data_IF_334034973585
#
_entry.id   IF_334034973585
#
_cell.length_a   1.000
_cell.length_b   1.000
_cell.length_c   1.000
_cell.angle_alpha   90.00
_cell.angle_beta   90.00
_cell.angle_gamma   90.00
#
_symmetry.space_group_name_H-M   'P 1'
#
loop_
_entity.id
_entity.type
_entity.pdbx_description
1 polymer ?
#
# COMPACT_ATOMS: atom_id res chain seq x y z
N UNK A 1 7.54 23.69 19.86
CA UNK A 1 7.62 24.05 18.19
C UNK A 1 8.86 22.99 18.14
N UNK A 2 9.07 21.96 17.31
CA UNK A 2 10.41 21.60 16.69
C UNK A 2 10.57 22.41 15.13
N UNK A 3 11.66 21.70 14.92
CA UNK A 3 11.31 22.42 13.28
C UNK A 3 12.54 23.94 13.00
N UNK A 4 13.64 24.63 14.02
CA UNK A 4 14.06 25.47 13.52
C UNK A 4 15.85 24.73 14.08
N UNK A 5 16.27 25.20 12.87
CA UNK A 5 18.09 24.71 12.55
C UNK A 5 18.53 26.09 12.69
N UNK A 6 19.52 26.73 13.22
CA UNK A 6 20.34 27.88 12.82
C UNK A 6 21.72 27.63 12.36
N UNK A 7 21.79 25.98 12.12
CA UNK A 7 23.23 25.66 11.46
C UNK A 7 23.01 25.16 9.98
N UNK A 8 21.64 24.71 9.85
CA UNK A 8 21.07 24.06 8.64
C UNK A 8 19.99 24.69 7.71
N UNK A 9 19.88 25.35 7.27
CA UNK A 9 18.71 26.51 7.01
C UNK A 9 17.59 25.46 6.09
N UNK A 10 18.31 24.38 5.57
CA UNK A 10 17.42 23.46 4.56
C UNK A 10 16.85 22.33 5.40
N UNK A 11 17.40 22.06 7.00
CA UNK A 11 17.02 20.93 7.38
C UNK A 11 16.78 21.43 8.67
N UNK A 12 15.58 22.20 8.86
CA UNK A 12 14.66 22.49 10.22
C UNK A 12 14.96 21.61 11.29
N UNK A 13 15.21 20.17 11.35
CA UNK A 13 15.36 19.14 12.43
C UNK A 13 14.55 18.70 12.43
N UNK A 14 14.54 17.70 13.99
CA UNK A 14 13.43 17.18 14.06
C UNK A 14 12.01 17.83 14.58
N UNK A 15 10.84 17.51 14.00
CA UNK A 15 9.67 17.59 14.43
C UNK A 15 9.41 17.73 15.64
N UNK A 16 8.04 18.98 16.07
CA UNK A 16 7.97 19.02 17.13
C UNK A 16 6.75 18.06 17.95
N UNK A 17 6.94 17.02 18.92
CA UNK A 17 5.56 16.35 19.53
C UNK A 17 4.57 16.87 20.19
N UNK A 18 3.16 17.24 20.74
CA UNK A 18 2.41 17.68 21.67
C UNK A 18 1.63 16.50 21.85
N UNK A 19 1.23 15.67 23.02
CA UNK A 19 0.48 15.04 23.71
C UNK A 19 -0.85 15.54 24.27
N UNK A 20 -2.02 15.47 23.54
CA UNK A 20 -3.43 16.25 24.00
C UNK A 20 -4.10 15.19 25.13
N UNK A 21 -4.07 15.08 26.54
CA UNK A 21 -4.47 14.03 27.29
C UNK A 21 -5.97 13.78 27.47
N UNK A 22 -6.63 15.52 26.80
CA UNK A 22 -8.00 15.18 27.21
C UNK A 22 -8.83 14.28 25.39
N UNK A 23 -7.95 14.68 24.62
CA UNK A 23 -8.12 14.11 23.42
C UNK A 23 -7.61 13.06 23.01
N UNK A 24 -6.43 12.77 23.93
CA UNK A 24 -5.47 11.26 23.76
C UNK A 24 -4.97 10.87 22.74
N UNK A 25 -4.30 12.31 22.06
CA UNK A 25 -3.91 12.76 20.16
C UNK A 25 -2.72 12.91 20.37
N UNK A 26 -1.66 12.46 19.93
CA UNK A 26 -0.36 13.09 19.62
C UNK A 26 -0.29 13.75 18.04
N UNK A 27 0.21 14.82 18.88
CA UNK A 27 0.06 15.64 17.25
C UNK A 27 1.72 15.68 17.29
N UNK A 28 2.49 15.67 15.90
CA UNK A 28 3.36 15.72 15.45
C UNK A 28 3.74 16.83 14.28
N UNK A 29 4.12 17.97 14.66
CA UNK A 29 4.25 19.01 13.31
C UNK A 29 5.67 19.79 13.37
N UNK A 30 5.91 19.94 12.16
CA UNK A 30 7.21 20.54 11.82
C UNK A 30 6.91 22.20 11.21
N UNK A 31 5.54 22.68 11.85
CA UNK A 31 5.51 23.89 11.20
C UNK A 31 5.68 24.41 9.90
N UNK A 32 5.78 23.78 9.09
CA UNK A 32 5.96 23.73 7.64
C UNK A 32 7.66 23.71 6.87
N UNK A 33 8.32 23.72 8.12
CA UNK A 33 9.96 23.71 7.89
C UNK A 33 9.87 22.40 6.77
N UNK A 34 10.81 22.33 6.65
CA UNK A 34 11.26 21.42 5.41
C UNK A 34 12.72 21.18 6.12
N UNK A 35 12.42 19.20 6.33
CA UNK A 35 13.15 18.98 7.47
C UNK A 35 13.65 17.26 6.33
N UNK A 36 15.02 17.11 6.93
CA UNK A 36 15.51 15.66 6.19
C UNK A 36 15.93 14.56 7.69
N UNK A 37 15.81 15.17 9.15
CA UNK A 37 15.61 14.45 10.15
C UNK A 37 14.25 13.90 10.68
N UNK A 38 14.04 13.21 10.75
CA UNK A 38 12.78 12.09 11.68
C UNK A 38 12.49 12.13 13.19
N UNK A 39 11.93 12.66 13.18
CA UNK A 39 11.44 12.53 14.56
C UNK A 39 11.17 10.93 14.91
N UNK A 40 11.88 10.30 15.83
CA UNK A 40 11.55 8.66 16.37
C UNK A 40 10.56 8.78 17.25
N UNK A 41 9.34 8.08 16.59
CA UNK A 41 8.46 7.87 17.82
C UNK A 41 9.22 6.33 18.43
N UNK A 42 9.94 6.65 19.51
CA UNK A 42 10.26 5.35 20.75
C UNK A 42 8.68 4.82 21.38
N UNK A 43 7.68 4.92 21.53
CA UNK A 43 6.75 4.26 22.34
C UNK A 43 5.26 4.45 22.11
N UNK A 44 4.83 3.42 21.96
CA UNK A 44 3.37 3.67 21.74
C UNK A 44 2.73 3.30 23.06
N UNK A 45 1.19 3.98 23.85
CA UNK A 45 0.69 2.93 25.18
C UNK A 45 0.07 1.65 24.78
N UNK A 46 0.79 0.97 25.81
CA UNK A 46 0.08 -0.58 25.38
C UNK A 46 -0.98 -0.89 26.24
N UNK A 47 -0.98 -0.01 27.60
CA UNK A 47 -2.02 0.20 29.03
C UNK A 47 -2.90 1.05 28.42
N UNK A 48 -2.90 2.33 27.73
CA UNK A 48 -4.07 3.05 27.52
C UNK A 48 -3.57 3.38 25.86
N UNK A 49 -4.11 2.39 24.78
CA UNK A 49 -3.91 3.38 23.63
C UNK A 49 -4.38 4.86 23.35
N UNK A 50 -3.39 5.21 22.98
CA UNK A 50 -4.01 6.68 22.30
C UNK A 50 -5.46 6.64 21.16
N UNK A 51 -6.06 7.48 21.29
CA UNK A 51 -7.14 7.41 20.72
C UNK A 51 -6.42 8.00 18.62
N UNK A 52 -5.73 8.98 18.75
CA UNK A 52 -5.42 9.99 17.79
C UNK A 52 -3.85 9.86 17.19
N UNK A 53 -3.29 9.59 16.42
CA UNK A 53 -2.00 9.91 15.42
C UNK A 53 -2.10 11.40 14.60
N UNK A 54 -1.68 12.72 14.30
CA UNK A 54 -1.64 13.55 13.71
C UNK A 54 -0.32 14.04 13.31
N UNK A 55 0.08 13.65 11.71
CA UNK A 55 1.45 14.05 11.52
C UNK A 55 1.21 15.24 10.40
N UNK A 56 1.84 16.55 10.28
CA UNK A 56 1.44 17.23 9.54
C UNK A 56 2.32 17.96 9.59
N UNK A 57 2.18 18.96 8.46
CA UNK A 57 3.13 20.28 8.11
C UNK A 57 4.48 19.75 8.12
N UNK A 58 4.84 19.51 7.04
CA UNK A 58 6.10 18.73 6.53
C UNK A 58 6.73 17.83 7.83
N UNK A 59 5.97 17.52 8.92
CA UNK A 59 6.55 16.30 9.66
C UNK A 59 7.10 14.71 9.73
N UNK A 60 8.13 14.68 9.98
CA UNK A 60 9.11 13.17 9.26
C UNK A 60 9.07 12.51 10.39
N UNK A 61 8.28 11.21 10.71
CA UNK A 61 8.35 10.57 11.90
C UNK A 61 8.87 9.08 11.37
N UNK A 62 10.04 8.66 12.16
CA UNK A 62 10.82 7.32 12.43
C UNK A 62 9.89 6.36 13.00
N UNK A 63 9.60 5.17 12.90
CA UNK A 63 8.83 4.00 13.71
C UNK A 63 10.20 2.87 13.73
N UNK A 64 10.55 2.75 14.88
CA UNK A 64 11.97 1.98 14.82
C UNK A 64 11.76 0.37 14.96
N UNK A 65 12.25 -0.64 14.90
CA UNK A 65 11.94 -2.04 14.99
C UNK A 65 11.15 -2.16 16.07
N UNK A 66 11.88 -1.89 17.54
CA UNK A 66 11.70 -1.81 18.71
C UNK A 66 9.88 -1.96 18.88
N UNK A 67 8.89 -1.15 18.11
CA UNK A 67 8.01 -0.96 17.90
C UNK A 67 7.67 -1.26 16.74
N UNK A 68 7.36 -2.24 16.28
CA UNK A 68 6.53 -3.26 15.32
C UNK A 68 5.21 -3.56 15.23
N UNK A 69 4.59 -2.78 16.17
CA UNK A 69 2.77 -2.34 15.85
C UNK A 69 3.04 -0.83 16.34
N UNK A 70 2.07 -0.14 15.54
CA UNK A 70 1.94 1.74 15.86
C UNK A 70 -0.47 0.97 16.32
N UNK A 71 -0.41 1.14 17.37
CA UNK A 71 -1.68 0.99 17.60
C UNK A 71 -2.41 2.30 17.87
N UNK A 72 -3.67 2.53 17.97
CA UNK A 72 -4.52 4.35 18.26
C UNK A 72 -6.16 2.95 18.18
N UNK A 73 -6.92 3.98 18.61
CA UNK A 73 -8.29 3.33 18.65
C UNK A 73 -8.89 4.12 17.70
N UNK A 74 -8.48 5.29 17.58
CA UNK A 74 -9.45 6.26 16.30
C UNK A 74 -8.18 6.39 15.05
N UNK A 75 -8.01 7.39 14.61
CA UNK A 75 -7.59 7.79 13.44
C UNK A 75 -5.66 8.33 13.57
N UNK A 76 -5.23 7.86 12.25
CA UNK A 76 -4.12 8.10 12.29
C UNK A 76 -4.24 9.16 11.04
N UNK A 77 -3.55 9.99 10.79
CA UNK A 77 -3.90 11.00 9.89
C UNK A 77 -2.55 12.00 9.67
N UNK A 78 -2.14 11.44 8.20
CA UNK A 78 -0.68 12.22 7.93
C UNK A 78 -1.41 13.52 6.79
N UNK A 79 -1.22 14.87 6.98
CA UNK A 79 -1.32 15.89 6.17
C UNK A 79 -0.40 16.72 5.80
N UNK A 80 -0.44 17.57 4.87
CA UNK A 80 0.54 18.71 4.47
C UNK A 80 2.13 17.99 4.70
N UNK A 81 2.53 17.22 3.73
CA UNK A 81 3.69 16.89 3.89
C UNK A 81 4.45 16.11 4.66
N UNK A 82 3.43 15.80 5.69
CA UNK A 82 3.36 14.85 6.44
C UNK A 82 3.84 13.80 6.00
N UNK A 83 4.92 12.64 7.33
CA UNK A 83 5.28 11.23 6.55
C UNK A 83 6.25 10.50 7.99
N UNK A 84 4.92 9.20 7.32
CA UNK A 84 5.74 8.06 8.51
C UNK A 84 6.14 7.01 7.65
N UNK A 85 7.96 6.78 8.38
CA UNK A 85 8.86 6.20 7.81
C UNK A 85 8.43 4.85 8.78
N UNK A 86 8.54 3.34 8.34
CA UNK A 86 8.94 2.09 9.03
C UNK A 86 10.28 1.96 8.63
N UNK A 87 10.76 1.33 9.54
CA UNK A 87 12.29 0.75 9.36
C UNK A 87 13.37 1.67 8.75
N UNK A 88 14.43 1.31 8.50
CA UNK A 88 15.52 1.27 8.31
C UNK A 88 15.81 0.93 6.48
N UNK A 89 15.79 2.04 6.03
CA UNK A 89 16.28 1.50 4.53
C UNK A 89 17.48 0.20 4.10
N UNK A 90 18.34 0.21 4.98
CA UNK A 90 19.29 -0.39 4.96
C UNK A 90 18.76 -1.75 5.57
N UNK A 91 17.93 -2.24 6.25
CA UNK A 91 17.35 -3.19 6.89
C UNK A 91 16.15 -3.54 6.81
N UNK A 92 15.74 -3.71 5.31
CA UNK A 92 13.99 -4.11 5.02
C UNK A 92 13.80 -5.69 5.61
N UNK A 93 14.20 -5.71 6.60
CA UNK A 93 13.93 -7.49 6.78
C UNK A 93 12.81 -7.29 8.02
N UNK A 94 12.27 -6.66 8.36
CA UNK A 94 11.43 -6.40 9.71
C UNK A 94 9.59 -6.36 9.21
N UNK A 95 8.68 -6.56 10.11
CA UNK A 95 7.42 -6.36 10.33
C UNK A 95 7.11 -5.34 10.79
N UNK A 96 6.06 -4.50 9.99
CA UNK A 96 5.65 -3.46 11.30
C UNK A 96 4.26 -3.86 11.15
N UNK A 97 3.47 -2.95 11.87
CA UNK A 97 1.97 -3.61 12.02
C UNK A 97 1.03 -2.14 12.26
N UNK A 98 0.27 -1.99 11.47
CA UNK A 98 -0.59 -0.66 11.46
C UNK A 98 -2.06 -0.80 12.06
N UNK A 99 -2.38 -0.41 13.44
CA UNK A 99 -3.97 -0.33 13.59
C UNK A 99 -4.78 0.56 13.74
N UNK A 100 -5.78 1.08 12.92
CA UNK A 100 -6.50 1.92 13.61
C UNK A 100 -7.90 1.86 13.03
N UNK A 101 -9.23 2.28 13.84
CA UNK A 101 -10.31 2.86 13.07
C UNK A 101 -10.32 3.54 11.35
N UNK A 102 -8.97 4.40 11.53
CA UNK A 102 -8.91 4.97 10.34
C UNK A 102 -7.85 5.85 9.67
N UNK A 103 -7.36 5.37 8.35
CA UNK A 103 -5.86 6.04 7.89
C UNK A 103 -6.41 7.27 7.21
N UNK A 104 -6.20 8.12 7.54
CA UNK A 104 -6.22 9.65 6.38
C UNK A 104 -5.26 10.20 6.32
N UNK A 105 -5.09 10.34 5.16
CA UNK A 105 -3.70 10.99 3.92
C UNK A 105 -4.31 12.27 3.19
N UNK A 106 -3.57 12.87 3.49
CA UNK A 106 -3.62 14.23 2.21
C UNK A 106 -2.13 14.40 2.15
N UNK A 107 -1.54 14.91 1.07
CA UNK A 107 -0.63 15.36 0.68
C UNK A 107 0.85 14.75 1.69
N UNK A 108 0.90 13.40 1.38
CA UNK A 108 1.39 12.54 2.77
C UNK A 108 2.35 11.64 1.93
N UNK A 109 3.08 10.90 2.92
CA UNK A 109 3.77 9.54 2.33
C UNK A 109 4.06 8.49 3.71
N UNK A 110 3.73 7.64 3.60
CA UNK A 110 3.56 6.10 3.94
C UNK A 110 4.80 5.02 3.62
N UNK A 111 6.56 5.31 4.17
CA UNK A 111 7.41 4.37 3.52
C UNK A 111 7.59 3.00 4.25
N UNK A 112 7.63 2.37 3.91
CA UNK A 112 7.95 1.21 4.74
C UNK A 112 9.42 0.24 4.34
N UNK A 113 10.30 -0.03 4.99
CA UNK A 113 11.30 -0.46 4.84
C UNK A 113 10.91 -1.91 5.50
N UNK A 114 10.66 -3.12 4.52
CA UNK A 114 9.58 -4.28 5.44
C UNK A 114 8.44 -5.05 4.89
N UNK A 115 7.89 -5.62 5.86
CA UNK A 115 6.83 -6.21 5.42
C UNK A 115 5.90 -5.21 6.40
N UNK A 116 4.43 -4.90 6.07
CA UNK A 116 3.68 -4.00 6.37
C UNK A 116 2.03 -5.01 6.36
N UNK A 117 1.92 -4.81 7.58
CA UNK A 117 0.33 -5.52 8.22
C UNK A 117 -0.21 -4.11 8.69
N UNK A 118 -1.51 -3.69 7.68
CA UNK A 118 -1.85 -3.00 8.20
C UNK A 118 -3.75 -3.32 8.31
N UNK A 119 -4.32 -2.82 9.43
CA UNK A 119 -5.69 -3.12 9.98
C UNK A 119 -5.78 -1.69 10.28
N UNK A 120 -7.66 -1.36 9.07
CA UNK A 120 -7.83 -0.10 9.54
C UNK A 120 -9.41 -0.70 9.16
N UNK A 121 -10.15 0.32 9.40
CA UNK A 121 -11.91 -0.04 8.88
C UNK A 121 -11.40 1.14 6.98
N UNK A 122 -11.25 2.08 7.63
CA UNK A 122 -11.45 2.92 6.48
C UNK A 122 -9.94 3.65 6.05
N UNK A 123 -9.37 3.22 4.74
CA UNK A 123 -8.25 3.84 4.37
C UNK A 123 -8.75 5.01 3.19
N UNK A 124 -8.48 6.58 3.25
CA UNK A 124 -8.75 7.43 2.45
C UNK A 124 -7.02 8.31 1.91
N UNK A 125 -7.14 7.95 0.84
CA UNK A 125 -6.43 8.64 0.31
C UNK A 125 -6.53 9.72 -0.70
N UNK A 126 -5.59 11.16 -0.52
CA UNK A 126 -5.63 12.33 -1.29
C UNK A 126 -4.12 12.84 -1.63
N UNK A 127 -4.12 12.71 -2.83
CA UNK A 127 -2.67 12.77 -3.54
C UNK A 127 -1.75 12.14 -2.31
N UNK A 128 -1.52 11.23 -2.19
CA UNK A 128 -0.75 10.96 -1.35
C UNK A 128 -0.40 9.17 -1.92
N UNK A 129 1.23 8.67 -1.07
CA UNK A 129 1.55 7.62 -1.11
C UNK A 129 2.06 6.87 -0.09
N UNK A 130 1.54 5.56 -0.62
CA UNK A 130 2.01 4.15 0.50
C UNK A 130 3.18 3.15 -0.48
N UNK A 131 4.52 3.53 0.17
CA UNK A 131 5.87 2.81 -0.20
C UNK A 131 6.43 1.35 0.27
N UNK A 132 6.27 0.30 -0.15
CA UNK A 132 6.67 -0.25 0.64
C UNK A 132 7.71 -1.17 -0.06
N UNK A 133 9.38 -0.86 0.59
CA UNK A 133 10.12 -1.69 0.16
C UNK A 133 10.02 -3.14 0.87
N UNK A 134 9.60 -4.14 0.87
CA UNK A 134 9.14 -5.74 1.25
C UNK A 134 11.11 -6.31 1.36
N UNK A 135 12.09 -5.33 0.91
CA UNK A 135 13.61 -6.03 0.80
C UNK A 135 13.84 -6.13 -0.35
N UNK A 136 15.47 -6.80 -0.99
CA UNK A 136 16.04 -7.22 -1.40
C UNK A 136 16.36 -8.42 -1.96
N UNK A 137 17.24 -9.22 -2.82
CA UNK A 137 17.35 -10.79 -3.44
C UNK A 137 17.22 -12.04 -2.77
N UNK A 138 17.70 -11.63 -1.09
CA UNK A 138 17.73 -12.72 -0.12
C UNK A 138 16.83 -12.78 0.75
N UNK A 139 16.24 -12.17 1.06
CA UNK A 139 14.30 -11.84 1.80
C UNK A 139 13.59 -11.03 1.13
N UNK A 140 12.53 -11.09 0.47
CA UNK A 140 11.30 -10.64 0.01
C UNK A 140 10.55 -10.86 0.93
N UNK A 141 9.49 -9.64 1.51
CA UNK A 141 8.86 -9.93 2.52
C UNK A 141 7.29 -9.60 2.26
N UNK A 142 6.21 -10.45 2.05
CA UNK A 142 4.85 -9.73 1.36
C UNK A 142 4.16 -8.91 3.09
N UNK A 143 3.72 -8.08 2.00
CA UNK A 143 2.48 -7.23 3.11
C UNK A 143 1.14 -7.53 2.73
N UNK A 144 0.44 -7.05 3.64
CA UNK A 144 -1.09 -7.15 3.95
C UNK A 144 -1.62 -5.87 4.06
N UNK A 145 -2.52 -5.21 3.36
CA UNK A 145 -3.39 -4.32 3.33
C UNK A 145 -4.70 -4.82 3.65
N UNK A 146 -5.37 -4.72 5.26
CA UNK A 146 -6.88 -5.11 5.13
C UNK A 146 -7.75 -3.68 5.64
N UNK A 147 -8.64 -3.14 5.06
CA UNK A 147 -9.46 -2.34 5.33
C UNK A 147 -10.76 -2.94 5.16
N UNK A 148 -12.00 -3.50 6.69
CA UNK A 148 -12.65 -3.86 6.51
C UNK A 148 -13.79 -3.41 5.95
N UNK A 149 -13.89 -1.68 5.98
CA UNK A 149 -15.39 -1.27 4.66
C UNK A 149 -14.60 -0.72 3.75
N UNK A 150 -13.64 0.38 3.36
CA UNK A 150 -13.98 1.25 2.38
C UNK A 150 -12.13 1.70 2.37
N UNK A 151 -11.81 1.36 0.90
CA UNK A 151 -10.38 1.87 0.69
C UNK A 151 -10.63 2.77 -0.56
N UNK A 152 -10.51 4.12 -0.52
CA UNK A 152 -10.25 4.91 -1.30
C UNK A 152 -8.96 5.85 -1.69
N UNK A 153 -8.84 5.31 -2.93
CA UNK A 153 -7.48 6.52 -3.51
C UNK A 153 -7.88 7.55 -4.73
N UNK A 154 -7.50 9.37 -4.16
CA UNK A 154 -8.19 10.05 -5.35
C UNK A 154 -6.85 10.83 -5.44
N UNK A 155 -6.60 11.65 -6.67
CA UNK A 155 -5.76 12.72 -6.70
C UNK A 155 -4.61 12.13 -6.87
N UNK A 156 -4.50 10.97 -7.85
CA UNK A 156 -3.02 10.39 -8.24
C UNK A 156 -2.06 9.80 -6.80
N UNK A 157 -2.81 9.44 -5.95
CA UNK A 157 -2.48 8.25 -4.89
C UNK A 157 -2.30 7.09 -4.63
N UNK A 158 -1.13 6.79 -4.53
CA UNK A 158 -0.49 5.13 -5.00
C UNK A 158 -0.19 4.92 -4.04
N UNK A 159 -0.60 3.60 -3.98
CA UNK A 159 -0.21 2.19 -2.64
C UNK A 159 1.25 1.49 -3.40
N UNK A 160 2.16 1.39 -3.59
CA UNK A 160 3.44 0.65 -4.18
C UNK A 160 4.07 -0.18 -3.37
N UNK A 161 3.95 -1.75 -3.85
CA UNK A 161 5.23 -2.83 -3.41
C UNK A 161 6.10 -2.98 -4.14
N UNK A 162 7.37 -3.61 -3.89
CA UNK A 162 8.64 -4.34 -5.05
C UNK A 162 8.59 -5.67 -4.61
N UNK A 163 7.31 -6.04 -3.01
CA UNK A 163 7.11 -7.40 -2.69
C UNK A 163 5.71 -7.81 -3.07
N UNK A 164 5.52 -8.70 -2.65
CA UNK A 164 3.71 -9.09 -2.79
C UNK A 164 3.03 -8.12 -1.84
N UNK A 165 1.77 -7.93 -2.23
CA UNK A 165 1.49 -7.22 -1.83
C UNK A 165 -0.68 -7.54 -1.54
N UNK A 166 -0.85 -8.10 -0.69
CA UNK A 166 -2.50 -8.30 -0.40
C UNK A 166 -3.12 -6.87 -0.16
N UNK A 167 -4.09 -6.95 -0.64
CA UNK A 167 -5.14 -5.79 -0.88
C UNK A 167 -6.61 -6.22 -0.08
N UNK A 168 -7.14 -6.82 1.12
CA UNK A 168 -8.47 -7.44 1.43
C UNK A 168 -9.57 -5.70 2.30
N UNK A 169 -10.51 -6.06 1.74
CA UNK A 169 -11.54 -5.76 2.42
C UNK A 169 -13.15 -6.60 2.47
N UNK A 170 -14.21 -5.77 3.16
CA UNK A 170 -15.71 -6.62 2.99
C UNK A 170 -16.28 -6.03 2.43
N UNK A 171 -16.15 -4.45 1.97
CA UNK A 171 -16.79 -3.63 1.42
C UNK A 171 -16.15 -2.75 0.10
N UNK A 172 -15.83 -1.54 -0.30
CA UNK A 172 -15.75 -1.33 -1.68
C UNK A 172 -14.00 -0.74 -1.40
N UNK A 173 -13.60 -1.30 -2.78
CA UNK A 173 -12.09 -0.34 -3.32
C UNK A 173 -12.07 0.38 -3.97
N UNK A 174 -11.86 1.63 -4.47
CA UNK A 174 -12.51 2.59 -5.30
C UNK A 174 -11.08 3.17 -5.84
N UNK A 175 -11.01 3.37 -6.89
CA UNK A 175 -9.54 4.01 -7.30
C UNK A 175 -10.37 5.20 -8.53
N UNK A 176 -10.32 6.71 -7.79
CA UNK A 176 -11.17 7.46 -8.26
C UNK A 176 -10.72 7.93 -9.41
N UNK A 177 -9.71 8.16 -9.82
CA UNK A 177 -9.46 8.95 -11.13
C UNK A 177 -8.05 8.90 -11.44
N UNK A 178 -7.62 9.45 -12.43
CA UNK A 178 -6.15 9.59 -13.09
C UNK A 178 -5.41 10.16 -12.37
N UNK A 179 -4.23 8.85 -12.67
CA UNK A 179 -3.07 8.70 -11.67
C UNK A 179 -3.12 8.08 -10.40
N UNK A 180 -4.70 7.62 -9.94
CA UNK A 180 -4.56 6.73 -8.88
C UNK A 180 -3.97 5.20 -9.09
N UNK A 181 -3.24 4.82 -8.27
CA UNK A 181 -2.94 2.90 -8.37
C UNK A 181 -2.40 2.26 -7.67
N UNK A 182 -2.48 0.98 -7.70
CA UNK A 182 -1.90 -0.05 -6.54
C UNK A 182 -1.43 -0.90 -7.21
N UNK A 183 0.25 -0.91 -7.21
CA UNK A 183 1.41 -1.30 -8.08
C UNK A 183 1.97 -2.21 -6.89
N UNK A 184 2.10 -3.67 -7.39
CA UNK A 184 3.15 -4.31 -7.10
C UNK A 184 3.89 -5.42 -7.80
N UNK A 185 5.09 -6.00 -6.93
CA UNK A 185 5.83 -7.43 -7.97
C UNK A 185 4.48 -8.32 -8.08
N UNK A 186 3.87 -8.65 -7.19
CA UNK A 186 2.70 -9.72 -6.85
C UNK A 186 1.41 -9.12 -6.09
N UNK A 187 0.35 -9.17 -6.94
CA UNK A 187 -1.12 -8.53 -6.57
C UNK A 187 -2.28 -9.28 -6.48
N UNK A 188 -2.45 -9.31 -4.67
CA UNK A 188 -4.02 -10.28 -4.47
C UNK A 188 -5.02 -9.28 -3.99
N UNK A 189 -5.99 -8.71 -4.68
CA UNK A 189 -6.89 -8.14 -4.34
C UNK A 189 -7.91 -9.32 -3.95
N UNK A 190 -8.32 -9.14 -2.40
CA UNK A 190 -9.70 -10.19 -2.35
C UNK A 190 -10.59 -9.74 -1.36
N UNK A 191 -11.97 -10.82 -0.81
CA UNK A 191 -13.08 -10.39 -0.09
C UNK A 191 -13.58 -9.04 -0.03
N UNK A 192 -13.37 -7.65 -1.10
CA UNK A 192 -14.54 -6.71 -1.58
C UNK A 192 -15.65 -7.40 -1.90
N UNK A 193 -16.83 -6.38 -1.61
CA UNK A 193 -18.14 -6.37 -2.14
C UNK A 193 -17.84 -5.35 -3.68
N UNK A 194 -17.53 -4.85 -3.58
CA UNK A 194 -16.61 -4.35 -5.18
C UNK A 194 -15.27 -3.63 -4.88
N UNK A 195 -14.90 -3.89 -6.52
CA UNK A 195 -13.27 -3.16 -6.61
C UNK A 195 -13.94 -2.27 -8.36
N UNK A 196 -13.56 -1.24 -8.13
CA UNK A 196 -13.91 0.18 -8.75
C UNK A 196 -12.53 0.63 -9.53
N UNK A 197 -12.06 0.35 -10.96
CA UNK A 197 -10.79 0.86 -10.89
C UNK A 197 -11.62 1.83 -12.01
N UNK A 198 -11.49 3.47 -11.48
CA UNK A 198 -11.87 4.51 -12.48
C UNK A 198 -11.07 4.88 -13.52
N UNK A 199 -11.80 5.86 -14.59
CA UNK A 199 -10.97 6.15 -15.39
C UNK A 199 -9.72 6.93 -14.91
N UNK A 200 -8.67 6.01 -16.02
CA UNK A 200 -7.45 6.74 -15.53
C UNK A 200 -6.53 6.42 -14.32
N UNK A 201 -7.43 5.28 -13.77
CA UNK A 201 -6.45 4.88 -12.57
C UNK A 201 -5.99 3.22 -12.70
N UNK A 202 -4.97 2.44 -12.52
CA UNK A 202 -3.90 1.51 -12.57
C UNK A 202 -3.85 0.70 -11.56
N UNK A 203 -4.49 -0.76 -11.29
CA UNK A 203 -4.06 -1.96 -10.57
C UNK A 203 -3.41 -2.58 -11.89
N UNK A 204 -2.30 -2.56 -11.41
CA UNK A 204 -0.62 -3.50 -12.36
C UNK A 204 0.22 -3.97 -11.30
N UNK A 205 0.30 -5.53 -11.84
CA UNK A 205 1.91 -6.30 -11.29
C UNK A 205 2.09 -6.88 -12.63
N UNK A 206 2.91 -6.93 -12.69
CA UNK A 206 4.39 -6.57 -11.68
C UNK A 206 4.66 -4.80 -12.47
N UNK A 207 5.48 -4.48 -11.24
CA UNK A 207 6.27 -3.04 -11.38
C UNK A 207 6.68 -2.89 -13.08
N UNK A 208 6.83 -1.74 -13.64
CA UNK A 208 7.43 -1.68 -14.68
C UNK A 208 8.62 -1.63 -14.93
N UNK A 209 9.64 -1.83 -14.23
CA UNK A 209 10.81 -2.35 -13.97
C UNK A 209 10.87 -3.39 -13.78
N UNK A 210 10.19 -4.58 -13.20
CA UNK A 210 10.18 -6.21 -12.92
C UNK A 210 10.23 -6.87 -14.38
N UNK A 211 11.32 -6.73 -15.02
CA UNK A 211 12.01 -7.65 -16.59
C UNK A 211 11.60 -8.73 -15.90
N UNK A 212 12.12 -9.69 -14.67
CA UNK A 212 12.25 -11.14 -14.38
C UNK A 212 10.61 -11.59 -14.22
N UNK A 213 10.02 -11.13 -13.36
CA UNK A 213 8.91 -11.23 -13.55
C UNK A 213 8.07 -11.69 -14.82
N UNK A 214 8.40 -10.82 -16.07
CA UNK A 214 7.83 -10.98 -17.14
C UNK A 214 8.60 -12.04 -17.89
N UNK A 215 9.38 -12.22 -17.53
CA UNK A 215 10.15 -13.98 -18.07
C UNK A 215 9.98 -15.06 -17.54
N UNK A 216 9.16 -14.91 -16.18
CA UNK A 216 8.96 -16.14 -15.55
C UNK A 216 7.47 -16.34 -16.10
N UNK A 217 6.58 -15.29 -16.36
CA UNK A 217 5.36 -15.61 -16.81
C UNK A 217 5.67 -16.33 -18.35
N UNK A 218 6.54 -15.60 -18.89
CA UNK A 218 6.74 -16.33 -20.49
C UNK A 218 7.13 -17.82 -20.44
N UNK A 219 7.71 -17.98 -19.56
CA UNK A 219 8.25 -19.22 -19.47
C UNK A 219 7.31 -20.25 -18.83
N UNK A 220 6.51 -20.03 -17.85
CA UNK A 220 4.89 -20.74 -17.53
C UNK A 220 4.20 -20.73 -18.83
N UNK A 221 3.91 -19.51 -19.90
CA UNK A 221 2.94 -19.52 -21.13
C UNK A 221 3.68 -20.72 -21.84
N UNK A 222 4.97 -20.65 -22.03
CA UNK A 222 5.46 -21.65 -23.05
C UNK A 222 5.76 -22.97 -22.78
N UNK A 223 4.94 -23.43 -21.54
CA UNK A 223 5.43 -24.93 -20.73
C UNK A 223 4.29 -25.37 -21.54
N UNK A 224 4.84 -27.09 -21.78
CA UNK A 224 3.73 -27.83 -22.54
C UNK A 224 2.37 -28.03 -21.30
N UNK A 225 2.69 -28.13 -19.97
CA UNK A 225 1.90 -28.50 -18.82
C UNK A 225 1.81 -27.25 -18.08
N UNK A 226 0.61 -26.74 -18.08
CA UNK A 226 0.08 -25.81 -17.29
C UNK A 226 0.04 -26.11 -15.54
N UNK A 227 0.49 -25.41 -14.70
CA UNK A 227 0.45 -25.34 -13.43
C UNK A 227 -0.82 -25.49 -12.92
N UNK A 228 -0.91 -26.34 -11.86
CA UNK A 228 -2.02 -27.09 -11.11
C UNK A 228 -2.91 -25.75 -10.70
N UNK A 229 -2.20 -24.61 -10.21
CA UNK A 229 -2.92 -23.69 -9.66
C UNK A 229 -3.36 -22.67 -10.61
N UNK A 230 -3.29 -22.69 -11.69
CA UNK A 230 -4.21 -21.89 -12.88
C UNK A 230 -5.27 -22.84 -13.26
N UNK A 231 -4.95 -24.21 -12.31
CA UNK A 231 -6.96 -24.78 -13.04
C UNK A 231 -7.48 -25.43 -12.10
N UNK A 232 -6.87 -25.68 -10.86
CA UNK A 232 -7.80 -25.50 -9.54
C UNK A 232 -6.77 -24.62 -8.55
N UNK A 233 -7.47 -23.10 -8.65
CA UNK A 233 -6.65 -22.42 -7.53
C UNK A 233 -7.10 -22.45 -6.15
N UNK A 234 -6.01 -22.39 -5.08
CA UNK A 234 -6.12 -22.23 -4.03
C UNK A 234 -7.57 -21.14 -3.76
N UNK A 235 -8.23 -22.03 -2.59
CA UNK A 235 -9.73 -21.25 -2.46
C UNK A 235 -9.69 -20.32 -1.01
N UNK A 236 -8.30 -19.92 -0.59
CA UNK A 236 -8.33 -19.51 0.85
C UNK A 236 -8.04 -17.77 0.43
N UNK A 237 -7.89 -17.59 -0.91
CA UNK A 237 -7.54 -16.19 -1.26
C UNK A 237 -6.26 -15.27 -0.53
N UNK A 238 -5.72 -16.07 0.00
CA UNK A 238 -4.79 -15.58 0.83
C UNK A 238 -3.27 -15.38 -0.11
N UNK A 239 -2.40 -14.60 0.54
CA UNK A 239 -1.38 -13.83 -0.49
C UNK A 239 -0.58 -15.20 -0.42
N UNK A 240 -0.33 -15.52 -1.58
CA UNK A 240 0.98 -16.48 -1.25
C UNK A 240 1.49 -16.36 -3.00
N UNK A 241 2.77 -16.03 -2.01
CA UNK A 241 3.97 -15.46 -3.41
C UNK A 241 4.63 -16.40 -3.85
N UNK A 242 4.36 -17.68 -3.48
CA UNK A 242 4.78 -19.34 -4.54
C UNK A 242 3.78 -19.70 -5.80
N UNK A 243 2.80 -18.73 -5.60
CA UNK A 243 1.38 -18.82 -6.55
C UNK A 243 2.40 -18.12 -8.18
N UNK A 244 1.95 -18.70 -9.20
CA UNK A 244 2.39 -18.27 -10.80
C UNK A 244 1.68 -16.95 -11.06
N UNK A 245 0.51 -16.59 -10.56
CA UNK A 245 -0.30 -15.45 -10.68
C UNK A 245 0.63 -13.89 -9.88
N UNK A 246 0.55 -12.92 -10.99
CA UNK A 246 1.13 -11.54 -10.86
C UNK A 246 0.09 -10.98 -10.07
N UNK A 247 -1.50 -10.87 -11.08
CA UNK A 247 -2.48 -10.32 -10.46
C UNK A 247 -4.02 -11.76 -9.90
N UNK A 248 -3.87 -11.16 -8.92
CA UNK A 248 -5.03 -12.52 -8.31
C UNK A 248 -6.15 -11.13 -7.91
N UNK A 249 -7.59 -11.85 -8.23
CA UNK A 249 -8.19 -11.06 -7.81
C UNK A 249 -9.59 -12.41 -7.24
N UNK A 250 -9.48 -12.43 -6.12
CA UNK A 250 -10.48 -13.36 -5.34
C UNK A 250 -11.68 -13.01 -4.34
N UNK A 251 -12.86 -13.72 -4.99
CA UNK A 251 -13.98 -13.57 -4.11
C UNK A 251 -14.29 -12.16 -4.08
N UNK A 252 -14.72 -11.56 -5.16
CA UNK A 252 -15.25 -10.27 -5.21
C UNK A 252 -16.40 -10.65 -5.88
N UNK A 253 -18.01 -9.55 -5.58
CA UNK A 253 -19.02 -9.76 -5.82
C UNK A 253 -19.04 -8.76 -6.84
N UNK A 254 -18.78 -7.65 -7.62
CA UNK A 254 -18.45 -7.16 -9.11
C UNK A 254 -16.86 -6.44 -8.92
N UNK A 255 -16.73 -6.28 -10.16
CA UNK A 255 -15.39 -5.57 -10.77
C UNK A 255 -15.98 -5.09 -12.13
N UNK A 256 -15.92 -3.34 -11.64
CA UNK A 256 -15.61 -2.48 -12.67
C UNK A 256 -14.35 -1.95 -13.12
N UNK A 257 -14.35 -1.96 -14.27
CA UNK A 257 -12.93 -1.22 -14.91
C UNK A 257 -13.37 0.00 -16.40
N UNK A 258 -13.13 0.62 -15.48
CA UNK A 258 -13.08 1.67 -16.50
C UNK A 258 -11.71 2.37 -17.12
N UNK A 259 -9.87 1.96 -15.88
CA UNK A 259 -9.62 2.51 -16.03
C UNK A 259 -8.23 1.27 -16.11
N UNK A 260 -7.66 1.31 -15.65
CA UNK A 260 -6.56 -0.11 -16.61
C UNK A 260 -6.21 -1.02 -15.19
N UNK A 261 -6.55 -2.57 -15.29
CA UNK A 261 -5.83 -3.79 -14.68
C UNK A 261 -4.83 -4.10 -16.15
N UNK A 262 -3.45 -4.41 -15.31
CA UNK A 262 -2.41 -4.73 -16.10
C UNK A 262 -1.66 -5.90 -15.28
N UNK A 263 -1.37 -6.97 -15.83
CA UNK A 263 -0.78 -8.16 -15.74
C UNK A 263 -0.12 -8.89 -16.19
N UNK A 264 0.83 -9.79 -15.95
CA UNK A 264 1.11 -11.16 -17.17
C UNK A 264 0.48 -12.26 -16.99
N UNK A 265 0.47 -12.66 -15.61
CA UNK A 265 -0.60 -13.70 -15.34
C UNK A 265 -2.14 -13.11 -14.20
N UNK A 266 -3.59 -12.73 -15.06
CA UNK A 266 -4.21 -12.55 -14.10
C UNK A 266 -5.38 -13.22 -14.00
N UNK A 267 -5.33 -13.81 -12.72
CA UNK A 267 -6.62 -14.40 -12.51
C UNK A 267 -7.34 -13.92 -11.71
N UNK A 268 -9.09 -14.49 -12.03
CA UNK A 268 -9.97 -13.33 -11.56
C UNK A 268 -10.75 -14.96 -11.34
N UNK A 269 -10.93 -14.96 -10.02
CA UNK A 269 -12.07 -16.40 -8.91
C UNK A 269 -12.95 -15.83 -8.43
N UNK A 270 -14.36 -16.64 -8.58
CA UNK A 270 -15.42 -16.11 -7.89
C UNK A 270 -15.90 -15.09 -7.99
N UNK A 271 -15.50 -14.61 -9.11
CA UNK A 271 -16.44 -13.16 -9.20
C UNK A 271 -17.87 -12.88 -9.70
N UNK A 272 -18.82 -12.69 -9.43
CA UNK A 272 -20.37 -12.43 -10.03
C UNK A 272 -20.05 -11.48 -11.34
N UNK A 273 -19.73 -10.40 -10.96
CA UNK A 273 -19.41 -10.00 -12.77
C UNK A 273 -18.40 -9.18 -12.96
N UNK A 274 -18.09 -8.97 -14.00
CA UNK A 274 -16.51 -8.28 -14.36
C UNK A 274 -17.07 -7.39 -15.49
N UNK A 275 -17.20 -6.09 -15.41
CA UNK A 275 -17.55 -4.97 -16.32
C UNK A 275 -16.57 -4.56 -16.50
N UNK A 276 -16.12 -4.21 -17.92
CA UNK A 276 -15.21 -3.39 -18.54
C UNK A 276 -16.05 -2.06 -19.55
N UNK A 277 -15.79 -0.73 -18.60
CA UNK A 277 -16.60 0.25 -19.05
C UNK A 277 -15.96 0.76 -20.26
N UNK A 278 -16.19 1.84 -21.25
CA UNK A 278 -15.78 2.46 -22.12
C UNK A 278 -14.79 3.09 -21.85
N UNK A 279 -13.03 2.85 -22.24
CA UNK A 279 -12.27 3.25 -21.67
C UNK A 279 -11.13 2.49 -20.98
N UNK A 280 -12.14 1.33 -20.13
CA UNK A 280 -11.28 0.53 -19.50
C UNK A 280 -10.38 -0.89 -20.58
N UNK A 281 -9.30 -1.24 -20.13
CA UNK A 281 -8.62 -2.25 -20.07
C UNK A 281 -8.50 -3.55 -19.28
N UNK A 282 -8.59 -4.94 -19.34
CA UNK A 282 -7.86 -5.65 -18.68
C UNK A 282 -6.59 -6.36 -19.41
N UNK A 283 -5.16 -6.04 -19.20
CA UNK A 283 -4.54 -6.55 -20.58
C UNK A 283 -3.23 -7.86 -19.55
N UNK A 284 -3.52 -8.45 -19.94
CA UNK A 284 -2.45 -9.57 -20.11
C UNK A 284 -1.12 -9.12 -20.73
N UNK A 285 -0.18 -9.51 -20.40
CA UNK A 285 0.80 -9.43 -21.09
C UNK A 285 1.48 -10.98 -21.22
N UNK A 286 1.48 -11.41 -22.35
CA UNK A 286 2.20 -12.30 -22.99
C UNK A 286 3.27 -10.59 -23.71
N UNK A 287 4.50 -10.99 -23.75
CA UNK A 287 5.03 -10.26 -24.37
C UNK A 287 4.98 -9.87 -25.96
N UNK A 288 4.86 -8.61 -25.72
CA UNK A 288 4.35 -8.07 -27.18
C UNK A 288 5.11 -8.58 -28.30
N UNK A 289 4.66 -9.65 -29.16
CA UNK A 289 4.75 -10.02 -30.30
C UNK A 289 6.10 -8.99 -30.40
N UNK A 290 6.90 -10.73 -30.27
CA UNK A 290 8.41 -9.92 -31.38
C UNK A 290 7.93 -10.46 -33.35
N UNK A 291 7.77 -9.71 -34.23
CA UNK A 291 7.48 -9.84 -35.29
C UNK A 291 8.81 -10.88 -35.60
N UNK A 292 8.49 -11.46 -36.63
CA UNK A 292 7.90 -11.85 -38.03
C UNK A 292 7.29 -13.20 -38.76
#
# INVERSE_FOLDING_TARGET
SGGQSFGCPQNAGAAGTIYDKSLETLKVSNGNFTTHTETPLLGFSVTKLWSNVLVESNAKVLVPLLWSRVQVTGQIRLLTGGSICFGLSENPISEFELVAEELLMSDSVIKVYGAFRMYVKVLLMWDSKIQIDGGGKDVVLASMLEARNLVVLKHGSVISSNAALGVYGQGLLNLSGPGDGIKARQLFLSLFYNIEVGPGSVVQAPLDEDVRSSLDALSICESKTCPSELIAPPDDCHVNSSLSFTIQICRVEDITVGGIVKGSIIHIHRARTVTVTDGGAISASELQSRHW
#
